data_IF_147203771153
#
_entry.id   IF_147203771153
#
_cell.length_a   1.000
_cell.length_b   1.000
_cell.length_c   1.000
_cell.angle_alpha   90.00
_cell.angle_beta   90.00
_cell.angle_gamma   90.00
#
_symmetry.space_group_name_H-M   'P 1'
#
loop_
_entity.id
_entity.type
_entity.pdbx_description
1 polymer ?
#
# COMPACT_ATOMS: atom_id res chain seq x y z
N UNK A 1 -6.43 14.19 -13.66
CA UNK A 1 -5.80 13.67 -12.26
C UNK A 1 -5.08 14.24 -11.59
N UNK A 2 -5.88 14.53 -10.64
CA UNK A 2 -5.11 15.35 -9.43
C UNK A 2 -4.30 14.99 -8.53
N UNK A 3 -3.08 15.01 -8.56
CA UNK A 3 -1.62 14.49 -7.73
C UNK A 3 -2.21 15.14 -6.38
N UNK A 4 -2.83 14.21 -5.42
CA UNK A 4 -2.51 14.31 -4.09
C UNK A 4 -1.45 14.19 -3.46
N UNK A 5 -1.08 15.12 -3.40
CA UNK A 5 0.25 15.39 -2.56
C UNK A 5 -0.27 14.74 -1.18
N UNK A 6 0.09 13.93 -0.81
CA UNK A 6 0.20 13.27 0.44
C UNK A 6 0.80 14.53 1.47
N UNK A 7 0.65 14.68 2.60
CA UNK A 7 1.15 15.71 3.73
C UNK A 7 2.52 14.68 3.93
N UNK A 8 3.80 15.53 3.89
CA UNK A 8 5.13 14.86 4.22
C UNK A 8 5.43 14.61 5.28
N UNK A 9 4.43 15.10 6.64
CA UNK A 9 4.18 15.58 8.29
C UNK A 9 3.80 14.28 8.71
N UNK A 10 2.97 13.90 7.83
CA UNK A 10 1.96 12.54 9.17
C UNK A 10 2.64 11.18 8.24
N UNK A 11 3.40 10.37 9.41
CA UNK A 11 4.29 9.18 9.30
C UNK A 11 2.92 8.85 8.72
N UNK A 12 3.41 7.32 7.74
CA UNK A 12 2.24 6.46 7.50
C UNK A 12 1.75 5.42 8.11
N UNK A 13 2.92 5.41 9.34
CA UNK A 13 2.31 4.82 10.48
C UNK A 13 0.94 5.67 11.25
N UNK A 14 1.02 6.92 11.57
CA UNK A 14 -0.20 7.61 12.02
C UNK A 14 -1.25 7.75 11.38
N UNK A 15 -1.27 7.89 9.74
CA UNK A 15 -2.04 7.63 9.06
C UNK A 15 -2.73 6.01 9.03
N UNK A 16 -2.21 5.77 8.97
CA UNK A 16 -2.67 3.72 8.99
C UNK A 16 -3.46 3.46 10.17
N UNK A 17 -2.77 4.37 11.43
CA UNK A 17 -3.80 3.98 12.93
C UNK A 17 -5.11 5.10 12.94
N UNK A 18 -4.92 6.45 12.66
CA UNK A 18 -5.99 6.58 12.10
C UNK A 18 -7.26 6.72 11.02
N UNK A 19 -6.88 5.48 9.98
CA UNK A 19 -7.65 4.91 9.32
C UNK A 19 -8.17 3.14 9.46
N UNK A 20 -7.34 2.77 11.03
CA UNK A 20 -7.76 1.37 11.28
C UNK A 20 -9.31 1.58 10.76
N UNK A 21 -9.99 -0.46 10.24
CA UNK A 21 -11.16 -0.21 10.58
C UNK A 21 -11.52 -0.69 11.31
N UNK A 22 -12.92 -0.58 12.04
CA UNK A 22 -13.45 -0.14 13.16
C UNK A 22 -14.12 -1.70 13.37
N UNK A 23 -13.54 -2.46 14.11
CA UNK A 23 -14.15 -3.74 14.93
C UNK A 23 -15.63 -4.23 13.99
N UNK A 24 -16.63 -3.54 13.75
CA UNK A 24 -17.74 -2.91 13.18
C UNK A 24 -17.76 -3.15 11.84
N UNK A 25 -16.72 -2.62 11.47
CA UNK A 25 -16.78 -1.99 9.97
C UNK A 25 -17.24 -0.86 9.97
N UNK A 26 -16.94 0.03 8.58
CA UNK A 26 -16.89 1.49 8.54
C UNK A 26 -18.46 1.26 8.25
N UNK A 27 -19.30 0.73 7.93
CA UNK A 27 -20.75 1.06 7.56
C UNK A 27 -21.28 0.85 8.78
N UNK A 28 -21.44 -0.08 9.37
CA UNK A 28 -22.04 0.09 10.79
C UNK A 28 -21.61 0.83 11.51
N UNK A 29 -20.47 1.44 11.92
CA UNK A 29 -20.17 2.70 12.34
C UNK A 29 -20.67 3.54 12.40
N UNK A 30 -20.68 4.13 10.79
CA UNK A 30 -20.72 5.28 10.45
C UNK A 30 -22.46 5.56 10.26
N UNK A 31 -23.54 4.27 10.12
CA UNK A 31 -24.68 4.26 10.33
C UNK A 31 -25.07 4.73 11.91
N UNK A 32 -24.13 3.94 13.10
CA UNK A 32 -24.51 4.14 14.60
C UNK A 32 -24.18 5.93 14.74
N UNK A 33 -23.30 6.36 14.11
CA UNK A 33 -22.83 7.73 14.43
C UNK A 33 -23.88 9.02 14.26
N UNK A 34 -24.66 8.84 12.76
CA UNK A 34 -25.46 9.24 11.94
C UNK A 34 -27.19 8.91 12.17
N UNK A 35 -27.28 7.85 13.54
CA UNK A 35 -28.59 7.11 13.68
C UNK A 35 -29.22 7.01 12.67
N UNK A 36 -28.75 6.13 11.51
CA UNK A 36 -29.50 5.67 10.46
C UNK A 36 -29.17 4.22 10.70
N UNK A 37 -30.75 3.61 10.56
CA UNK A 37 -31.07 2.25 10.85
C UNK A 37 -30.62 1.07 9.50
N UNK A 38 -30.46 -0.07 9.21
CA UNK A 38 -30.76 -0.49 8.58
C UNK A 38 -31.34 -0.62 7.04
N UNK A 39 -32.83 -0.62 7.27
CA UNK A 39 -34.22 -0.08 6.99
C UNK A 39 -33.89 1.18 6.08
N UNK A 40 -33.70 2.31 6.94
CA UNK A 40 -33.92 3.28 6.45
C UNK A 40 -32.86 3.87 4.92
N UNK A 41 -31.69 3.14 5.64
CA UNK A 41 -30.39 2.93 4.07
C UNK A 41 -30.69 2.17 3.20
N UNK A 42 -31.54 1.00 3.45
CA UNK A 42 -32.34 -0.09 2.62
C UNK A 42 -32.91 0.52 1.53
N UNK A 43 -34.07 1.63 2.27
CA UNK A 43 -34.80 2.50 1.15
C UNK A 43 -34.57 3.62 0.44
N UNK A 44 -33.17 4.29 1.05
CA UNK A 44 -32.77 4.99 0.24
C UNK A 44 -31.60 4.22 -0.80
N UNK A 45 -30.95 3.45 -0.88
CA UNK A 45 -30.33 2.45 -1.84
C UNK A 45 -31.65 1.74 -2.84
N UNK A 46 -32.83 1.52 -2.30
CA UNK A 46 -33.91 0.62 -3.05
C UNK A 46 -33.52 -0.51 -3.56
N UNK A 47 -33.04 -1.42 -2.10
CA UNK A 47 -32.38 -2.37 -1.72
C UNK A 47 -33.31 -3.34 -0.36
N UNK A 48 -32.83 -4.94 -0.46
CA UNK A 48 -33.52 -4.77 0.75
C UNK A 48 -32.72 -4.72 1.76
N UNK A 49 -33.65 -5.46 2.85
CA UNK A 49 -32.90 -5.31 4.22
C UNK A 49 -31.57 -6.11 4.41
N UNK A 50 -31.60 -6.95 3.82
CA UNK A 50 -30.91 -8.17 3.69
C UNK A 50 -29.55 -7.88 2.98
N UNK A 51 -29.87 -7.48 1.96
CA UNK A 51 -28.55 -6.72 1.31
C UNK A 51 -27.70 -5.58 1.71
N UNK A 52 -28.11 -5.27 2.96
CA UNK A 52 -27.59 -3.62 3.82
C UNK A 52 -26.83 -5.25 4.84
N UNK A 53 -27.55 -5.72 5.41
CA UNK A 53 -26.95 -7.04 6.40
C UNK A 53 -25.88 -7.92 5.13
N UNK A 54 -25.81 -8.07 4.46
CA UNK A 54 -25.15 -8.40 3.87
C UNK A 54 -23.51 -7.95 3.18
N UNK A 55 -23.73 -6.74 2.72
CA UNK A 55 -23.13 -5.75 2.50
C UNK A 55 -22.17 -5.47 3.25
N UNK A 56 -22.42 -5.07 4.88
CA UNK A 56 -21.51 -5.01 6.11
C UNK A 56 -21.01 -6.17 6.81
N UNK A 57 -21.52 -7.17 6.29
CA UNK A 57 -20.55 -8.61 6.54
C UNK A 57 -19.58 -9.03 5.73
N UNK A 58 -19.65 -8.55 4.26
CA UNK A 58 -18.68 -8.10 3.14
C UNK A 58 -17.79 -7.04 3.47
N UNK A 59 -18.01 -6.29 4.14
CA UNK A 59 -16.69 -5.41 4.35
C UNK A 59 -16.14 -6.02 5.48
N UNK A 60 -16.78 -6.41 6.55
CA UNK A 60 -16.06 -7.24 7.63
C UNK A 60 -15.00 -8.14 7.04
N UNK A 61 -15.51 -8.81 5.90
CA UNK A 61 -14.71 -10.13 5.92
C UNK A 61 -13.48 -9.40 4.60
N UNK A 62 -13.88 -8.33 4.55
CA UNK A 62 -13.14 -7.37 3.16
C UNK A 62 -12.58 -7.50 2.22
N UNK A 63 -14.47 -8.73 1.20
CA UNK A 63 -14.84 -8.97 -0.25
C UNK A 63 -15.79 -7.46 -0.13
N UNK A 64 -15.80 -6.44 0.17
CA UNK A 64 -17.05 -5.48 -0.45
C UNK A 64 -15.73 -5.20 -1.85
N UNK A 65 -16.51 -4.51 -2.13
CA UNK A 65 -15.70 -3.67 -4.11
C UNK A 65 -16.02 -2.63 -3.10
N UNK A 66 -14.78 -1.60 -3.67
CA UNK A 66 -15.08 0.07 -3.46
C UNK A 66 -16.32 0.84 -3.75
N UNK A 67 -16.20 0.03 -4.96
CA UNK A 67 -17.89 0.95 -5.85
C UNK A 67 -19.03 0.38 -4.83
N UNK A 68 -19.32 -0.90 -4.50
CA UNK A 68 -20.44 -1.13 -3.44
C UNK A 68 -19.94 -0.28 -2.22
N UNK A 69 -18.85 -0.10 -1.61
CA UNK A 69 -18.65 0.55 -0.34
C UNK A 69 -18.87 2.72 -0.91
N UNK A 70 -18.51 2.76 -2.15
CA UNK A 70 -18.96 4.10 -2.16
C UNK A 70 -20.58 4.60 -2.31
N UNK A 71 -21.23 3.23 -3.11
CA UNK A 71 -22.89 3.44 -3.11
C UNK A 71 -23.51 3.88 -1.90
N UNK A 72 -23.13 3.03 -0.63
CA UNK A 72 -23.48 2.90 0.70
C UNK A 72 -23.23 4.06 1.14
N UNK A 73 -21.80 4.42 1.10
CA UNK A 73 -21.52 5.69 1.78
C UNK A 73 -22.12 7.01 1.19
N UNK A 74 -22.22 7.25 0.39
CA UNK A 74 -22.73 8.03 -0.62
C UNK A 74 -24.77 8.31 0.06
N UNK A 75 -25.18 7.15 0.00
CA UNK A 75 -26.23 6.95 0.87
C UNK A 75 -26.96 7.42 1.92
N UNK A 76 -25.51 7.35 2.58
CA UNK A 76 -25.32 7.92 4.20
C UNK A 76 -25.18 9.14 3.95
N UNK A 77 -24.91 9.75 3.35
CA UNK A 77 -24.21 11.51 2.92
C UNK A 77 -22.90 11.42 3.39
N UNK A 78 -22.18 10.32 3.44
CA UNK A 78 -20.77 9.82 3.31
C UNK A 78 -19.76 9.92 2.06
N UNK A 79 -18.60 9.76 2.03
CA UNK A 79 -17.74 9.25 1.38
C UNK A 79 -16.56 8.50 1.43
N UNK A 80 -16.03 7.35 0.68
CA UNK A 80 -15.29 6.81 0.82
C UNK A 80 -13.66 7.18 1.24
N UNK A 81 -12.88 7.19 1.84
CA UNK A 81 -11.56 7.47 1.35
C UNK A 81 -10.36 6.16 1.71
N UNK A 82 -9.71 5.84 0.99
CA UNK A 82 -8.70 4.95 1.07
C UNK A 82 -7.43 5.47 0.80
N UNK A 83 -6.35 4.78 1.00
CA UNK A 83 -4.71 5.59 0.88
C UNK A 83 -4.07 3.57 0.44
N UNK A 84 -2.91 3.32 0.08
CA UNK A 84 -2.13 2.69 -0.20
C UNK A 84 -0.90 3.36 0.66
N UNK A 85 -0.66 2.54 1.99
CA UNK A 85 0.53 3.42 2.67
C UNK A 85 1.72 2.55 2.87
N UNK A 86 2.84 2.72 2.54
CA UNK A 86 4.17 1.81 3.06
C UNK A 86 3.86 0.76 4.83
N UNK A 87 4.60 -0.42 4.78
CA UNK A 87 4.18 -0.90 5.80
C UNK A 87 4.92 -0.45 6.87
N UNK A 88 6.44 0.09 6.18
CA UNK A 88 7.12 0.94 7.30
C UNK A 88 8.01 1.50 6.72
N UNK A 89 8.33 2.81 7.53
CA UNK A 89 9.14 4.12 6.69
C UNK A 89 8.53 4.91 5.72
N UNK A 90 9.72 5.99 4.75
CA UNK A 90 8.88 6.16 3.76
C UNK A 90 8.96 5.10 2.33
N UNK A 91 8.34 5.84 1.57
CA UNK A 91 8.59 5.02 -0.18
C UNK A 91 9.66 4.85 -0.95
N UNK A 92 10.16 5.77 -0.36
CA UNK A 92 11.96 5.85 -0.88
C UNK A 92 12.87 5.03 -0.35
N UNK A 93 12.34 4.42 0.94
CA UNK A 93 13.49 3.06 1.49
C UNK A 93 12.79 1.73 0.80
N UNK A 94 11.51 1.50 0.40
CA UNK A 94 10.99 0.58 -0.77
C UNK A 94 12.05 0.03 -1.94
N UNK A 95 12.24 1.47 -2.35
CA UNK A 95 12.91 1.61 -3.29
C UNK A 95 14.72 1.39 -3.49
N UNK A 96 14.78 1.67 -2.49
CA UNK A 96 16.40 2.07 -2.09
C UNK A 96 16.77 0.51 -1.48
N UNK A 97 15.83 -0.38 -0.41
CA UNK A 97 15.51 -1.72 -0.56
C UNK A 97 15.77 -2.01 -1.73
N UNK A 98 14.67 -2.25 -2.72
CA UNK A 98 14.95 -3.06 -4.23
C UNK A 98 16.07 -2.58 -4.32
N UNK A 99 16.75 -1.79 -4.82
CA UNK A 99 18.01 -0.87 -5.72
C UNK A 99 19.06 -2.19 -5.26
N UNK A 100 19.43 -1.84 -3.57
CA UNK A 100 20.14 -2.31 -2.89
C UNK A 100 20.06 -3.99 -3.49
N UNK A 101 19.23 -5.02 -3.16
CA UNK A 101 18.25 -6.67 -3.57
C UNK A 101 19.32 -6.72 -5.08
N UNK A 102 18.38 -5.41 -5.53
CA UNK A 102 19.42 -5.64 -7.27
C UNK A 102 20.53 -5.35 -7.19
N UNK A 103 21.21 -4.78 -6.79
CA UNK A 103 22.95 -4.28 -6.80
C UNK A 103 23.41 -5.66 -6.25
N UNK A 104 23.05 -6.23 -5.28
CA UNK A 104 23.79 -7.41 -4.50
C UNK A 104 23.75 -8.61 -5.17
N UNK A 105 22.53 -9.03 -6.35
CA UNK A 105 22.26 -10.29 -6.94
C UNK A 105 23.32 -9.96 -8.55
N UNK A 106 23.27 -8.93 -9.00
CA UNK A 106 24.71 -8.18 -10.24
C UNK A 106 26.03 -8.93 -9.21
N UNK A 107 26.15 -8.44 -8.10
CA UNK A 107 27.54 -8.25 -8.02
C UNK A 107 28.24 -9.85 -7.61
N UNK A 108 27.11 -10.45 -6.98
CA UNK A 108 27.55 -12.12 -6.61
C UNK A 108 27.31 -12.74 -7.60
N UNK A 109 26.40 -12.66 -9.27
CA UNK A 109 26.92 -12.98 -10.32
C UNK A 109 28.04 -12.50 -10.77
N UNK A 110 29.00 -11.45 -11.10
CA UNK A 110 30.06 -10.80 -11.25
C UNK A 110 30.75 -11.36 -10.72
N UNK A 111 30.96 -11.49 -9.26
CA UNK A 111 32.14 -12.57 -8.39
C UNK A 111 32.14 -14.00 -8.59
N UNK A 112 31.09 -14.47 -8.81
CA UNK A 112 31.16 -16.03 -9.18
C UNK A 112 31.77 -16.52 -10.57
N UNK A 113 31.72 -15.28 -11.48
CA UNK A 113 32.90 -15.62 -12.79
C UNK A 113 34.38 -15.22 -12.70
N UNK A 114 34.17 -13.89 -11.76
CA UNK A 114 35.62 -13.65 -11.66
C UNK A 114 36.25 -14.78 -10.98
N UNK A 115 35.81 -15.48 -9.67
CA UNK A 115 36.39 -16.33 -8.88
C UNK A 115 36.57 -17.48 -10.48
N UNK A 116 36.12 -17.77 -11.09
CA UNK A 116 36.35 -18.89 -12.17
C UNK A 116 37.62 -18.61 -12.66
N UNK A 117 38.12 -17.14 -12.40
CA UNK A 117 39.36 -16.07 -13.50
C UNK A 117 40.17 -16.38 -12.48
N UNK A 118 40.54 -16.79 -11.80
CA UNK A 118 41.89 -16.16 -10.63
C UNK A 118 42.10 -14.79 -10.26
N UNK A 119 41.67 -14.29 -10.54
CA UNK A 119 41.67 -12.56 -10.56
C UNK A 119 41.23 -11.96 -9.41
N UNK A 120 42.07 -11.55 -8.55
CA UNK A 120 41.65 -11.15 -7.08
C UNK A 120 42.62 -9.64 -7.02
N UNK A 121 42.16 -8.95 -7.32
CA UNK A 121 42.95 -7.66 -7.15
C UNK A 121 41.74 -6.38 -6.26
N UNK A 122 42.26 -5.97 -5.24
CA UNK A 122 41.98 -4.77 -4.50
C UNK A 122 40.63 -4.44 -4.17
N UNK A 123 39.96 -4.99 -2.97
CA UNK A 123 38.41 -5.03 -2.70
C UNK A 123 38.19 -4.06 -2.29
N UNK A 124 37.64 -2.73 -2.77
CA UNK A 124 36.46 -2.36 -2.29
C UNK A 124 35.62 -3.12 -1.30
N UNK A 125 34.70 -2.68 -0.14
CA UNK A 125 34.06 -4.19 0.33
C UNK A 125 32.80 -4.01 -0.17
N UNK A 126 32.09 -5.20 -0.21
CA UNK A 126 31.05 -5.19 -0.97
C UNK A 126 29.68 -4.34 -0.64
N UNK A 127 29.69 -3.80 0.49
CA UNK A 127 28.69 -2.81 1.53
C UNK A 127 28.84 -1.82 0.34
N UNK A 128 30.22 -1.52 0.18
CA UNK A 128 30.50 0.24 -0.61
C UNK A 128 30.14 0.42 -1.88
N UNK A 129 30.49 -1.21 -2.78
CA UNK A 129 29.64 -1.21 -4.21
C UNK A 129 28.27 -1.38 -4.57
N UNK A 130 27.94 -2.14 -3.91
CA UNK A 130 26.18 -2.21 -3.52
C UNK A 130 25.45 -1.38 -3.11
N UNK A 131 25.97 -0.17 -2.15
CA UNK A 131 25.32 1.49 -2.54
C UNK A 131 25.95 2.21 -3.58
N UNK A 132 27.24 1.84 -4.24
CA UNK A 132 27.28 2.75 -5.33
C UNK A 132 26.27 2.31 -6.39
N UNK A 133 26.19 1.14 -6.29
CA UNK A 133 25.59 0.15 -7.66
C UNK A 133 23.72 0.65 -7.51
N UNK A 134 23.81 0.51 -6.50
CA UNK A 134 22.25 0.98 -5.84
C UNK A 134 21.90 2.01 -6.51
N UNK A 135 22.32 3.12 -6.16
CA UNK A 135 22.34 4.69 -6.44
C UNK A 135 22.22 5.12 -8.16
N UNK A 136 22.84 4.16 -8.65
CA UNK A 136 22.84 3.87 -10.04
C UNK A 136 21.99 3.58 -10.64
N UNK A 137 21.54 1.97 -10.04
CA UNK A 137 19.75 1.72 -10.47
C UNK A 137 18.49 2.65 -10.46
N UNK A 138 19.11 3.24 -9.26
CA UNK A 138 17.64 4.46 -9.03
C UNK A 138 18.04 5.23 -10.10
N UNK A 139 19.09 5.90 -10.31
CA UNK A 139 19.22 6.77 -11.16
C UNK A 139 18.64 6.82 -12.65
N UNK A 140 19.06 5.27 -13.38
CA UNK A 140 18.67 5.23 -14.16
C UNK A 140 17.31 4.63 -14.95
N UNK A 141 16.63 4.84 -13.62
CA UNK A 141 14.97 4.38 -13.96
C UNK A 141 14.95 3.19 -14.54
N UNK A 142 15.30 1.84 -15.08
CA UNK A 142 15.21 0.70 -16.04
C UNK A 142 13.89 0.13 -15.81
N UNK A 143 13.55 -0.12 -16.91
CA UNK A 143 12.15 -0.85 -16.57
C UNK A 143 11.74 -2.28 -16.21
N UNK A 144 13.47 -2.91 -15.70
CA UNK A 144 13.15 -4.13 -15.05
C UNK A 144 13.40 -4.29 -13.78
N UNK A 145 13.80 -2.79 -13.17
CA UNK A 145 13.97 -2.21 -11.90
C UNK A 145 13.16 -3.21 -10.67
N UNK A 146 11.81 -3.71 -10.86
CA UNK A 146 11.63 -4.91 -9.92
C UNK A 146 11.48 -6.27 -10.32
N UNK A 147 12.36 -6.68 -11.38
CA UNK A 147 12.72 -8.23 -11.61
C UNK A 147 13.76 -8.66 -11.31
#
# INVERSE_FOLDING_TARGET
>A
LAHVRLPREATSASLAKSLAKPVGGWIATFQEAIRMNAPALAERLQVSRNTIYASIKNEQAGTISLNQLEKIAEAMGGRVVYAIVPREGPVEEIVLAQARAKARRIIQRTRAHMALEEQSEGLRSEAEMVEELAADIIREGRRDFWQ
#
